data_IF_359117440303
#
_entry.id   IF_359117440303
#
_cell.length_a   1.000
_cell.length_b   1.000
_cell.length_c   1.000
_cell.angle_alpha   90.00
_cell.angle_beta   90.00
_cell.angle_gamma   90.00
#
_symmetry.space_group_name_H-M   'P 1'
#
loop_
_entity.id
_entity.type
_entity.pdbx_description
1 polymer ?
#
# COMPACT_ATOMS: atom_id res chain seq x y z
N UNK A 1 54.45 -48.89 22.35
CA UNK A 1 53.78 -49.54 21.01
C UNK A 1 52.21 -48.84 21.52
N UNK A 2 52.31 -47.36 21.30
CA UNK A 2 51.96 -46.64 20.01
C UNK A 2 51.94 -45.36 20.22
N UNK A 3 53.52 -44.46 19.87
CA UNK A 3 53.16 -43.26 20.13
C UNK A 3 53.52 -43.21 18.84
N UNK A 4 52.91 -41.73 18.24
CA UNK A 4 52.79 -41.50 16.67
C UNK A 4 51.79 -41.73 15.62
N UNK A 5 50.58 -41.20 15.81
CA UNK A 5 49.51 -41.15 15.25
C UNK A 5 49.28 -39.97 14.89
N UNK A 6 49.62 -39.36 13.99
CA UNK A 6 48.35 -38.27 12.89
C UNK A 6 47.34 -37.35 13.50
N UNK A 7 48.15 -36.11 14.18
CA UNK A 7 46.87 -35.04 14.53
C UNK A 7 47.82 -34.10 13.64
N UNK A 8 48.54 -34.21 12.30
CA UNK A 8 48.67 -32.91 11.65
C UNK A 8 47.86 -32.74 10.11
N UNK A 9 46.80 -33.17 10.49
CA UNK A 9 45.58 -33.05 9.37
C UNK A 9 44.89 -32.11 9.41
N UNK A 10 44.42 -31.51 10.63
CA UNK A 10 43.47 -30.63 10.42
C UNK A 10 43.80 -29.25 10.18
N UNK A 11 44.12 -29.03 8.86
CA UNK A 11 44.27 -27.92 7.70
C UNK A 11 43.65 -26.49 8.73
N UNK A 12 44.37 -25.20 8.76
CA UNK A 12 43.58 -24.70 9.17
C UNK A 12 43.26 -23.65 8.06
N UNK A 13 43.21 -24.13 6.93
CA UNK A 13 42.54 -23.61 5.49
C UNK A 13 40.73 -23.76 5.20
N UNK A 14 40.09 -24.36 5.85
CA UNK A 14 39.07 -24.65 5.88
C UNK A 14 38.31 -23.17 6.39
N UNK A 15 38.29 -22.01 6.88
CA UNK A 15 37.68 -20.85 7.75
C UNK A 15 36.90 -20.63 6.75
N UNK A 16 37.71 -19.98 5.73
CA UNK A 16 36.93 -18.89 4.74
C UNK A 16 35.72 -19.67 3.96
N UNK A 17 35.55 -20.98 3.97
CA UNK A 17 34.67 -21.52 3.57
C UNK A 17 33.40 -21.59 4.59
N UNK A 18 33.80 -22.22 5.75
CA UNK A 18 32.88 -22.51 6.88
C UNK A 18 31.78 -21.05 6.88
N UNK A 19 32.66 -19.85 6.97
CA UNK A 19 32.41 -18.54 7.18
C UNK A 19 31.51 -18.33 5.98
N UNK A 20 31.54 -18.67 4.66
CA UNK A 20 30.98 -18.55 3.18
C UNK A 20 29.70 -19.52 3.25
N UNK A 21 29.51 -20.60 4.26
CA UNK A 21 28.45 -21.34 4.06
C UNK A 21 27.69 -20.90 5.43
N UNK A 22 27.92 -19.76 6.15
CA UNK A 22 27.05 -19.32 7.28
C UNK A 22 26.33 -18.35 6.77
N UNK A 23 27.57 -17.26 5.97
CA UNK A 23 26.51 -15.77 5.09
C UNK A 23 25.22 -16.69 4.03
N UNK A 24 25.75 -18.08 3.18
CA UNK A 24 24.73 -18.59 2.37
C UNK A 24 23.93 -18.61 3.41
N UNK A 25 23.99 -19.26 4.67
CA UNK A 25 22.43 -20.10 5.12
C UNK A 25 21.86 -18.97 5.75
N UNK A 26 22.10 -17.53 5.89
CA UNK A 26 22.08 -16.29 6.92
C UNK A 26 20.99 -16.13 5.69
N UNK A 27 21.62 -15.45 4.40
CA UNK A 27 20.89 -15.03 3.38
C UNK A 27 19.21 -15.40 2.61
N UNK A 28 19.08 -16.48 3.33
CA UNK A 28 17.75 -17.16 1.97
C UNK A 28 16.51 -17.05 3.00
N UNK A 29 16.49 -16.00 3.84
CA UNK A 29 15.75 -15.98 4.52
C UNK A 29 14.42 -15.16 3.31
N UNK A 30 13.04 -16.04 3.07
CA UNK A 30 12.11 -14.81 2.56
C UNK A 30 11.35 -13.84 2.68
N UNK A 31 11.73 -12.61 2.36
CA UNK A 31 10.99 -11.47 2.89
C UNK A 31 9.49 -11.62 2.39
N UNK A 32 8.46 -12.60 3.31
CA UNK A 32 7.15 -12.25 3.43
C UNK A 32 6.89 -10.97 3.81
N UNK A 33 6.87 -9.94 2.94
CA UNK A 33 6.47 -8.93 3.26
C UNK A 33 5.25 -8.66 2.24
N UNK A 34 4.67 -9.71 1.80
CA UNK A 34 3.04 -9.48 1.04
C UNK A 34 2.40 -10.37 2.34
N UNK A 35 1.02 -9.45 2.34
CA UNK A 35 -0.10 -9.90 2.71
C UNK A 35 -1.14 -10.94 2.62
N UNK A 36 -1.06 -11.97 3.46
CA UNK A 36 -1.37 -13.17 3.20
C UNK A 36 -2.82 -12.84 1.26
N UNK A 37 -2.66 -13.90 1.02
CA UNK A 37 -3.68 -13.73 -0.24
C UNK A 37 -4.95 -14.27 -0.48
N UNK A 38 -5.36 -14.12 0.89
CA UNK A 38 -6.81 -14.05 1.26
C UNK A 38 -7.44 -12.78 1.36
N UNK A 39 -8.53 -13.27 0.37
CA UNK A 39 -9.74 -11.83 0.24
C UNK A 39 -10.06 -11.86 1.77
N UNK A 40 -10.04 -10.38 1.43
CA UNK A 40 -10.85 -10.01 2.57
C UNK A 40 -12.47 -9.79 2.61
N UNK A 41 -12.95 -11.11 3.61
CA UNK A 41 -14.11 -11.20 3.24
C UNK A 41 -15.16 -10.23 3.03
N UNK A 42 -15.13 -8.80 3.61
CA UNK A 42 -15.73 -7.56 2.95
C UNK A 42 -15.86 -7.32 1.71
N UNK A 43 -15.09 -7.51 0.97
CA UNK A 43 -15.03 -7.63 -0.33
C UNK A 43 -15.80 -8.62 -1.30
N UNK A 44 -15.86 -9.80 -0.74
CA UNK A 44 -16.66 -10.96 -1.43
C UNK A 44 -17.96 -10.99 -2.07
N UNK A 45 -18.74 -9.62 -1.31
CA UNK A 45 -20.17 -9.55 -0.79
C UNK A 45 -20.36 -8.65 -2.23
N UNK A 46 -19.74 -7.78 -3.21
CA UNK A 46 -19.73 -6.87 -4.22
C UNK A 46 -20.60 -7.81 -5.43
N UNK A 47 -21.49 -7.06 -5.69
CA UNK A 47 -22.92 -7.27 -7.03
C UNK A 47 -22.12 -7.33 -8.50
N UNK A 48 -21.21 -7.81 -9.14
CA UNK A 48 -20.33 -7.44 -10.06
C UNK A 48 -21.35 -6.73 -11.80
N UNK A 49 -22.85 -6.71 -11.17
CA UNK A 49 -23.60 -6.67 -12.15
C UNK A 49 -24.70 -5.31 -11.45
N UNK A 50 -24.24 -4.59 -10.53
CA UNK A 50 -24.94 -3.50 -9.97
C UNK A 50 -24.02 -2.46 -11.22
N UNK A 51 -25.72 -1.54 -10.98
CA UNK A 51 -25.45 -0.96 -12.34
C UNK A 51 -25.70 0.69 -11.90
N UNK A 52 -25.86 0.91 -10.27
CA UNK A 52 -25.72 1.86 -9.36
C UNK A 52 -24.89 2.68 -9.78
N UNK A 53 -25.11 3.83 -10.72
CA UNK A 53 -24.66 5.51 -10.60
C UNK A 53 -24.31 6.21 -9.44
N UNK A 54 -23.27 6.56 -8.61
CA UNK A 54 -23.17 7.55 -7.63
C UNK A 54 -23.07 8.71 -8.64
N UNK A 55 -24.12 9.64 -7.99
CA UNK A 55 -23.65 11.30 -8.67
C UNK A 55 -22.62 12.09 -7.81
N UNK A 56 -21.47 12.43 -8.96
CA UNK A 56 -20.54 13.34 -8.49
C UNK A 56 -20.91 14.41 -8.56
N UNK A 57 -21.83 15.07 -9.12
CA UNK A 57 -22.34 16.71 -9.82
C UNK A 57 -21.29 17.51 -8.67
N UNK A 58 -21.88 17.83 -7.66
CA UNK A 58 -21.37 18.29 -6.67
C UNK A 58 -20.04 18.79 -6.54
N UNK A 59 -18.90 17.32 -6.59
CA UNK A 59 -17.64 17.20 -6.19
C UNK A 59 -17.30 18.04 -7.64
N UNK A 60 -17.81 17.78 -9.08
CA UNK A 60 -17.26 18.43 -9.92
C UNK A 60 -17.44 19.76 -10.16
N UNK A 61 -18.31 20.38 -9.52
CA UNK A 61 -18.66 21.85 -9.48
C UNK A 61 -17.60 22.36 -8.22
N UNK A 62 -17.62 21.60 -7.35
CA UNK A 62 -16.55 22.35 -6.26
C UNK A 62 -15.07 22.09 -6.86
N UNK A 63 -14.61 21.60 -7.78
CA UNK A 63 -13.37 21.34 -8.31
C UNK A 63 -13.34 22.39 -9.39
N UNK A 64 -14.26 22.66 -10.18
CA UNK A 64 -14.73 23.75 -10.93
C UNK A 64 -14.00 25.32 -10.68
N UNK A 65 -14.52 25.15 -9.05
CA UNK A 65 -14.98 26.54 -8.76
C UNK A 65 -13.17 26.76 -7.38
N UNK A 66 -12.63 25.75 -7.28
CA UNK A 66 -11.42 25.91 -6.30
C UNK A 66 -10.10 25.13 -6.79
N UNK A 67 -10.55 24.40 -8.02
CA UNK A 67 -8.88 23.75 -8.67
C UNK A 67 -8.39 24.92 -9.68
N UNK A 68 -6.88 25.11 -8.81
CA UNK A 68 -6.00 26.30 -9.11
C UNK A 68 -4.72 24.48 -10.10
N UNK A 69 -5.25 24.98 -11.92
CA UNK A 69 -4.49 23.96 -12.56
C UNK A 69 -3.20 24.82 -13.47
N UNK A 70 -3.05 26.30 -12.86
CA UNK A 70 -1.80 26.66 -13.22
C UNK A 70 -0.99 27.07 -12.75
N UNK A 71 -1.27 26.25 -11.53
CA UNK A 71 0.08 27.00 -10.37
C UNK A 71 1.52 26.28 -11.11
N UNK A 72 2.77 27.35 -10.54
CA UNK A 72 3.66 27.08 -11.17
C UNK A 72 5.02 26.06 -11.10
N UNK A 73 4.37 25.08 -10.00
CA UNK A 73 4.87 23.96 -9.85
C UNK A 73 4.34 22.55 -10.68
N UNK A 74 3.27 22.79 -11.48
CA UNK A 74 2.51 22.12 -12.42
C UNK A 74 1.90 21.39 -12.04
N UNK A 75 1.48 20.89 -10.53
CA UNK A 75 0.64 20.22 -10.06
C UNK A 75 -1.02 21.08 -9.94
N UNK A 76 -2.21 20.11 -10.03
CA UNK A 76 -3.38 20.95 -9.57
C UNK A 76 -3.74 21.18 -8.13
N UNK A 77 -4.01 22.01 -7.29
CA UNK A 77 -3.91 22.60 -6.35
C UNK A 77 -5.61 22.74 -5.78
N UNK A 78 -6.37 22.78 -4.88
CA UNK A 78 -7.88 22.82 -3.96
C UNK A 78 -7.49 24.44 -3.27
N UNK A 79 -8.23 25.25 -3.70
CA UNK A 79 -8.04 26.16 -2.86
C UNK A 79 -8.89 26.25 -1.44
N UNK A 80 -8.30 25.72 -0.74
CA UNK A 80 -9.04 25.37 0.67
C UNK A 80 -9.64 26.99 1.32
N UNK A 81 -8.29 27.77 1.83
CA UNK A 81 -9.04 28.74 2.08
C UNK A 81 -10.15 29.93 1.59
N UNK A 82 -10.30 29.25 0.35
CA UNK A 82 -11.78 30.00 -0.72
C UNK A 82 -12.57 29.85 -0.72
N UNK A 83 -13.10 28.20 -0.14
CA UNK A 83 -14.41 27.81 0.18
C UNK A 83 -15.38 28.65 0.89
N UNK A 84 -16.59 28.97 0.76
CA UNK A 84 -17.23 29.31 1.27
C UNK A 84 -17.71 28.55 1.98
N UNK A 85 -18.55 29.09 3.21
CA UNK A 85 -19.44 28.69 4.03
C UNK A 85 -20.68 27.85 3.31
N UNK A 86 -21.45 28.33 2.62
CA UNK A 86 -22.29 27.45 1.83
C UNK A 86 -21.51 26.70 0.27
N UNK A 87 -20.70 26.38 0.11
CA UNK A 87 -20.30 25.07 -0.71
C UNK A 87 -19.10 24.34 0.46
N UNK A 88 -19.26 24.91 1.51
CA UNK A 88 -18.67 24.15 2.06
C UNK A 88 -19.96 22.92 3.01
N UNK A 89 -21.07 23.51 3.32
CA UNK A 89 -22.17 23.09 3.62
C UNK A 89 -22.57 21.98 2.56
N UNK A 90 -23.02 22.46 1.46
CA UNK A 90 -22.70 21.57 0.10
C UNK A 90 -21.73 19.93 0.34
N UNK A 91 -20.78 20.52 0.54
CA UNK A 91 -19.47 19.29 0.71
C UNK A 91 -20.34 18.44 1.95
N UNK A 92 -20.56 19.11 2.56
CA UNK A 92 -21.30 18.06 3.84
C UNK A 92 -22.30 17.51 3.56
N UNK A 93 -23.09 17.94 2.94
CA UNK A 93 -24.82 17.16 2.62
C UNK A 93 -24.13 16.32 1.21
N UNK A 94 -23.25 16.20 0.89
CA UNK A 94 -22.60 15.44 -0.42
C UNK A 94 -21.74 14.18 0.58
N UNK A 95 -21.16 14.46 1.51
CA UNK A 95 -20.58 13.65 2.08
C UNK A 95 -21.79 12.88 2.85
N UNK A 96 -22.36 13.33 3.12
CA UNK A 96 -23.52 12.74 4.12
C UNK A 96 -24.03 11.78 2.92
N UNK A 97 -24.57 12.12 1.62
CA UNK A 97 -24.96 11.14 0.73
C UNK A 97 -23.90 9.95 0.29
N UNK A 98 -22.63 10.38 0.63
CA UNK A 98 -21.53 9.28 -0.05
C UNK A 98 -21.61 8.05 1.12
N UNK A 99 -21.78 8.30 2.40
CA UNK A 99 -21.71 7.53 3.82
C UNK A 99 -22.85 6.91 3.73
N UNK A 100 -23.76 6.92 2.99
CA UNK A 100 -25.17 6.12 2.79
C UNK A 100 -24.79 4.95 1.58
N UNK A 101 -24.44 5.47 0.60
CA UNK A 101 -24.07 4.51 -0.79
C UNK A 101 -23.69 3.50 -0.14
N UNK A 102 -23.86 2.10 -0.26
CA UNK A 102 -23.64 0.83 0.08
C UNK A 102 -22.72 0.05 -1.13
N UNK A 103 -21.43 0.75 -1.41
CA UNK A 103 -19.88 0.65 -1.79
C UNK A 103 -20.02 -1.11 -1.71
N UNK A 104 -20.04 -1.47 -0.81
CA UNK A 104 -19.99 -3.33 -0.57
C UNK A 104 -21.68 -4.03 -1.35
N UNK A 105 -22.16 -3.73 -2.22
CA UNK A 105 -23.37 -4.17 -3.04
C UNK A 105 -23.53 -3.23 -4.45
N UNK A 106 -22.35 -2.44 -4.57
CA UNK A 106 -22.07 -2.18 -5.94
C UNK A 106 -20.82 -3.42 -6.93
#
# INVERSE_FOLDING_TARGET
MVETISHQIFSLKSWPVIGLFIIMALGLSPANAAPSPDLWPRWQTSVADDTQVVDYSLWNTLLAKYLVTDHPSGINRFRYAGVSPADRQSLDEFLGYLQQVKVSSL
#
